data_IF_302946263863
#
_entry.id   IF_302946263863
#
_cell.length_a   1.000
_cell.length_b   1.000
_cell.length_c   1.000
_cell.angle_alpha   90.00
_cell.angle_beta   90.00
_cell.angle_gamma   90.00
#
_symmetry.space_group_name_H-M   'P 1'
#
loop_
_entity.id
_entity.type
_entity.pdbx_description
1 polymer ?
#
# COMPACT_ATOMS: atom_id res chain seq x y z
N UNK A 1 -12.19 -4.72 -18.16
CA UNK A 1 -10.94 -4.59 -17.20
C UNK A 1 -11.01 -6.27 -16.83
N UNK A 2 -9.54 -6.54 -16.59
CA UNK A 2 -9.78 -8.45 -15.79
C UNK A 2 -9.07 -8.19 -14.63
N UNK A 3 -9.66 -8.27 -13.48
CA UNK A 3 -9.52 -7.97 -12.05
C UNK A 3 -7.82 -8.84 -12.06
N UNK A 4 -7.54 -8.28 -11.15
CA UNK A 4 -6.11 -8.48 -11.06
C UNK A 4 -5.50 -8.37 -9.66
N UNK A 5 -4.83 -9.42 -9.05
CA UNK A 5 -4.00 -9.42 -7.62
C UNK A 5 -2.63 -9.71 -7.91
N UNK A 6 -1.84 -8.67 -7.20
CA UNK A 6 -0.89 -8.99 -6.55
C UNK A 6 -0.26 -8.68 -5.12
N UNK A 7 1.17 -9.49 -4.88
CA UNK A 7 1.04 -9.55 -3.72
C UNK A 7 2.87 -9.76 -3.45
N UNK A 8 2.85 -8.65 -2.40
CA UNK A 8 4.14 -9.17 -1.74
C UNK A 8 4.21 -9.73 -0.54
N UNK A 9 4.90 -11.06 0.03
CA UNK A 9 4.61 -11.80 1.12
C UNK A 9 6.26 -11.72 1.84
N UNK A 10 6.38 -11.62 3.42
CA UNK A 10 7.00 -11.70 4.07
C UNK A 10 7.07 -12.15 5.01
N UNK A 11 8.06 -13.00 5.92
CA UNK A 11 8.42 -13.67 7.24
C UNK A 11 8.91 -12.09 7.89
N UNK A 12 7.87 -11.84 8.92
CA UNK A 12 8.69 -11.13 9.92
C UNK A 12 8.69 -11.64 11.63
N UNK A 13 9.02 -11.91 12.45
CA UNK A 13 9.14 -12.16 13.67
C UNK A 13 8.29 -13.54 13.46
N UNK A 14 7.46 -14.13 14.28
CA UNK A 14 6.70 -14.96 14.32
C UNK A 14 5.33 -14.99 12.99
N UNK A 15 5.51 -13.71 11.90
CA UNK A 15 3.75 -13.44 11.37
C UNK A 15 4.61 -13.69 9.77
N UNK A 16 3.79 -13.91 9.10
CA UNK A 16 3.52 -14.16 7.95
C UNK A 16 2.72 -12.41 7.54
N UNK A 17 3.69 -11.31 6.78
CA UNK A 17 2.85 -10.49 6.24
C UNK A 17 2.48 -10.23 4.59
N UNK A 18 1.49 -10.04 4.36
CA UNK A 18 0.98 -10.04 3.34
C UNK A 18 0.98 -8.77 2.79
N UNK A 19 1.12 -7.86 1.87
CA UNK A 19 1.15 -7.00 1.54
C UNK A 19 0.43 -6.80 -0.01
N UNK A 20 -0.58 -6.38 -0.56
CA UNK A 20 -0.72 -6.12 -1.83
C UNK A 20 -1.43 -5.27 -2.59
N UNK A 21 -1.94 -5.21 -3.93
CA UNK A 21 -2.97 -4.36 -4.78
C UNK A 21 -4.05 -5.33 -5.45
N UNK A 22 -5.21 -4.86 -5.37
CA UNK A 22 -6.18 -5.86 -5.89
C UNK A 22 -6.56 -4.82 -6.95
N UNK A 23 -6.77 -4.66 -8.33
CA UNK A 23 -7.66 -4.19 -8.89
C UNK A 23 -9.11 -4.74 -9.38
N UNK A 24 -10.15 -4.35 -9.55
CA UNK A 24 -11.25 -5.01 -9.88
C UNK A 24 -12.03 -4.04 -10.51
N UNK A 25 -13.08 -4.01 -11.44
CA UNK A 25 -14.28 -3.16 -11.82
C UNK A 25 -15.63 -3.25 -10.82
N UNK A 26 -15.91 -4.32 -10.47
CA UNK A 26 -16.86 -4.57 -9.06
C UNK A 26 -16.65 -4.40 -7.60
N UNK A 27 -15.38 -4.72 -6.92
CA UNK A 27 -15.14 -4.57 -5.65
C UNK A 27 -14.52 -3.31 -5.34
N UNK A 28 -15.12 -2.79 -4.37
CA UNK A 28 -14.90 -0.97 -3.81
C UNK A 28 -14.55 -1.25 -2.16
N UNK A 29 -13.26 -1.30 -1.80
CA UNK A 29 -13.06 -1.54 -0.36
C UNK A 29 -13.15 0.10 0.24
N UNK A 30 -13.75 0.95 -0.39
CA UNK A 30 -13.68 2.56 0.17
C UNK A 30 -12.55 2.99 1.35
N UNK A 31 -12.69 3.56 2.03
CA UNK A 31 -11.87 4.44 2.77
C UNK A 31 -11.18 3.04 4.01
N UNK A 32 -12.11 2.21 3.89
CA UNK A 32 -11.77 0.71 4.85
C UNK A 32 -12.46 -0.37 4.65
N UNK A 33 -12.22 -1.68 4.62
CA UNK A 33 -12.74 -2.62 4.43
C UNK A 33 -12.09 -3.74 5.05
N UNK A 34 -12.63 -4.63 5.99
CA UNK A 34 -12.28 -5.96 6.26
C UNK A 34 -12.78 -7.21 5.07
N UNK A 35 -12.21 -8.08 4.62
CA UNK A 35 -12.58 -9.45 4.09
C UNK A 35 -11.84 -10.68 4.29
N UNK A 36 -12.66 -11.70 4.30
CA UNK A 36 -11.87 -12.68 4.27
C UNK A 36 -10.74 -13.12 2.77
N UNK A 37 -9.78 -13.31 3.50
CA UNK A 37 -8.59 -13.80 2.23
C UNK A 37 -8.25 -15.49 2.87
N UNK A 38 -8.10 -15.90 2.25
CA UNK A 38 -8.24 -17.40 2.15
C UNK A 38 -7.05 -17.84 0.93
N UNK A 39 -5.91 -18.11 1.22
CA UNK A 39 -4.93 -18.88 0.19
C UNK A 39 -4.75 -20.14 0.07
N UNK A 40 -4.34 -20.57 -1.28
CA UNK A 40 -4.33 -22.34 -0.76
C UNK A 40 -2.81 -22.31 -2.04
N UNK A 41 -1.84 -23.14 -0.89
CA UNK A 41 -0.21 -23.86 -1.99
C UNK A 41 -0.62 -24.58 -2.57
N UNK A 42 -0.89 -24.57 -4.34
CA UNK A 42 -0.76 -24.97 -5.16
C UNK A 42 0.34 -26.00 -5.82
N UNK A 43 1.81 -25.15 -5.57
CA UNK A 43 3.25 -25.84 -5.47
C UNK A 43 4.27 -25.18 -5.24
N UNK A 44 5.60 -25.10 -5.38
CA UNK A 44 6.75 -23.85 -4.93
C UNK A 44 6.34 -22.49 -5.31
N UNK A 45 5.80 -22.64 -6.57
CA UNK A 45 5.79 -21.59 -7.71
C UNK A 45 4.18 -20.50 -7.52
N UNK A 46 3.48 -21.18 -6.96
CA UNK A 46 2.14 -21.18 -7.52
C UNK A 46 1.04 -21.25 -6.20
N UNK A 47 0.27 -20.42 -6.19
CA UNK A 47 -1.05 -20.13 -5.20
C UNK A 47 -1.88 -19.65 -5.77
N UNK A 48 -3.53 -20.19 -4.84
CA UNK A 48 -4.47 -19.93 -5.62
C UNK A 48 -4.71 -18.99 -4.16
N UNK A 49 -5.43 -17.41 -4.66
CA UNK A 49 -6.13 -16.84 -3.11
C UNK A 49 -7.28 -16.22 -3.62
N UNK A 50 -8.38 -17.29 -2.48
CA UNK A 50 -9.90 -16.34 -2.76
C UNK A 50 -9.69 -15.38 -1.97
N UNK A 51 -10.91 -14.38 -2.36
CA UNK A 51 -11.14 -12.92 -1.53
C UNK A 51 -12.82 -12.66 -2.03
N UNK A 52 -13.20 -13.39 -0.81
CA UNK A 52 -14.54 -12.90 -0.29
C UNK A 52 -14.92 -11.60 -0.47
N UNK A 53 -16.25 -11.50 -0.99
CA UNK A 53 -16.68 -9.70 -1.02
C UNK A 53 -17.32 -9.47 -0.30
N UNK A 54 -17.40 -10.15 0.15
CA UNK A 54 -18.38 -10.20 2.00
C UNK A 54 -17.53 -8.95 2.36
N UNK A 55 -17.87 -8.33 2.70
CA UNK A 55 -17.15 -6.86 4.41
C UNK A 55 -17.60 -7.81 5.54
N UNK A 56 -16.55 -7.90 6.38
CA UNK A 56 -16.96 -8.11 7.75
C UNK A 56 -16.12 -6.74 8.57
N UNK A 57 -16.83 -6.31 9.31
CA UNK A 57 -16.66 -5.71 10.60
C UNK A 57 -15.31 -6.25 11.82
N UNK A 58 -14.41 -5.62 11.73
CA UNK A 58 -13.04 -6.16 12.45
C UNK A 58 -12.67 -5.01 13.69
N UNK A 59 -12.98 -5.22 14.64
CA UNK A 59 -12.96 -4.63 15.97
C UNK A 59 -11.80 -5.25 16.91
N UNK A 60 -10.82 -4.13 17.72
CA UNK A 60 -9.64 -5.00 18.42
C UNK A 60 -10.48 -5.05 19.39
N UNK A 61 -9.61 -6.10 20.59
CA UNK A 61 -10.21 -5.93 22.30
C UNK A 61 -11.10 -5.18 22.87
N UNK A 62 -11.00 -3.63 22.46
CA UNK A 62 -11.16 -2.70 22.64
C UNK A 62 -12.22 -2.07 22.18
N UNK A 63 -12.80 -2.43 21.01
CA UNK A 63 -13.41 -2.41 20.47
C UNK A 63 -13.14 -0.74 19.06
N UNK A 64 -12.16 -0.93 19.68
CA UNK A 64 -11.25 0.29 18.24
C UNK A 64 -11.86 -0.36 16.63
N UNK A 65 -11.74 0.56 16.00
CA UNK A 65 -12.05 0.53 14.53
C UNK A 65 -10.63 1.32 13.82
N UNK A 66 -10.24 0.45 12.43
CA UNK A 66 -9.01 1.07 11.89
C UNK A 66 -8.89 1.87 10.80
N UNK A 67 -10.62 2.55 10.65
CA UNK A 67 -10.14 3.64 9.64
C UNK A 67 -9.77 4.84 9.99
N UNK A 68 -9.39 4.82 11.15
CA UNK A 68 -8.24 6.11 11.45
C UNK A 68 -6.79 5.58 11.43
N UNK A 69 -6.46 4.68 10.76
CA UNK A 69 -5.33 4.17 11.07
C UNK A 69 -4.67 3.88 9.41
N UNK A 70 -3.39 4.06 9.37
CA UNK A 70 -2.57 3.86 8.24
C UNK A 70 -2.27 2.35 7.98
N UNK A 71 -2.21 1.65 6.72
CA UNK A 71 -2.54 0.08 6.80
C UNK A 71 -0.77 -0.31 6.86
N UNK A 72 0.14 0.68 6.45
CA UNK A 72 1.30 0.21 6.83
C UNK A 72 1.72 -0.17 8.83
N UNK A 73 1.14 0.51 9.25
CA UNK A 73 0.33 0.44 10.65
C UNK A 73 0.00 -0.59 11.62
N UNK A 74 -1.28 -1.34 10.59
CA UNK A 74 -2.02 -2.20 11.09
C UNK A 74 -1.09 -3.27 11.43
N UNK A 75 -0.20 -3.83 11.04
CA UNK A 75 0.43 -5.34 11.08
C UNK A 75 0.65 -5.02 12.66
N UNK A 76 0.90 -4.28 13.39
CA UNK A 76 1.97 -4.11 14.82
C UNK A 76 0.20 -3.92 16.04
N UNK A 77 -0.83 -4.34 15.22
CA UNK A 77 -2.06 -4.24 16.32
C UNK A 77 -2.62 -5.32 16.07
N UNK A 78 -2.87 -5.72 17.59
CA UNK A 78 -3.55 -6.55 18.10
C UNK A 78 -5.22 -7.11 17.64
N UNK A 79 -5.67 -7.46 16.39
CA UNK A 79 -6.23 -7.55 15.21
C UNK A 79 -6.61 -8.59 14.48
N UNK A 80 -5.65 -9.26 14.36
CA UNK A 80 -5.68 -10.12 13.06
C UNK A 80 -6.62 -11.33 13.60
N UNK A 81 -7.51 -11.70 13.05
CA UNK A 81 -8.15 -12.55 13.24
C UNK A 81 -7.08 -14.04 13.06
N UNK A 82 -7.20 -14.83 13.82
CA UNK A 82 -6.13 -16.22 13.81
C UNK A 82 -7.03 -17.24 12.36
N UNK A 83 -6.58 -17.46 11.90
CA UNK A 83 -6.89 -18.33 10.89
C UNK A 83 -6.72 -20.17 11.25
N UNK A 84 -8.04 -20.27 11.34
CA UNK A 84 -8.05 -21.75 11.95
C UNK A 84 -8.48 -22.91 10.83
N UNK A 85 -7.60 -23.64 10.15
CA UNK A 85 -8.14 -24.18 8.80
C UNK A 85 -7.58 -25.69 9.42
N UNK A 86 -8.06 -26.70 8.58
CA UNK A 86 -7.56 -28.14 9.11
C UNK A 86 -6.53 -28.43 7.88
N UNK A 87 -6.83 -27.85 6.78
CA UNK A 87 -6.07 -28.50 5.77
C UNK A 87 -4.71 -27.97 5.41
N UNK A 88 -3.82 -29.04 5.32
CA UNK A 88 -2.80 -28.35 5.42
C UNK A 88 -1.42 -27.77 4.15
N UNK A 89 -2.30 -27.50 3.38
CA UNK A 89 -2.13 -26.12 2.40
C UNK A 89 -2.44 -24.97 2.59
N UNK A 90 -3.64 -24.53 3.22
CA UNK A 90 -4.25 -23.54 3.35
C UNK A 90 -3.17 -22.37 4.43
N UNK A 91 -3.91 -21.59 4.18
CA UNK A 91 -3.12 -20.05 4.79
C UNK A 91 -4.23 -19.18 4.95
N UNK A 92 -4.36 -18.21 5.57
CA UNK A 92 -5.50 -16.97 5.14
C UNK A 92 -5.66 -16.21 6.66
N UNK A 93 -6.66 -15.81 6.65
CA UNK A 93 -7.54 -15.32 7.83
C UNK A 93 -8.94 -13.66 7.12
N UNK A 94 -7.93 -13.11 7.91
CA UNK A 94 -8.54 -11.11 7.53
C UNK A 94 -7.66 -10.59 6.57
N UNK A 95 -8.30 -9.97 5.61
CA UNK A 95 -7.28 -8.57 4.79
C UNK A 95 -7.90 -7.43 5.26
N UNK A 96 -7.68 -6.70 5.53
CA UNK A 96 -7.80 -5.16 5.68
C UNK A 96 -7.18 -4.86 3.98
N UNK A 97 -8.33 -3.78 3.49
CA UNK A 97 -8.55 -3.32 2.34
C UNK A 97 -8.80 -1.38 2.09
N UNK A 98 -8.46 -0.70 1.24
CA UNK A 98 -8.51 0.36 1.63
C UNK A 98 -7.68 0.92 -0.06
N UNK A 99 -9.50 2.11 -0.96
CA UNK A 99 -9.10 2.32 -2.02
C UNK A 99 -7.67 3.12 -2.04
N UNK A 100 -7.16 2.79 -2.84
CA UNK A 100 -6.03 3.81 -3.14
C UNK A 100 -6.42 4.64 -4.07
N UNK A 101 -5.17 5.63 -4.55
CA UNK A 101 -5.53 6.56 -5.92
C UNK A 101 -5.20 5.89 -6.97
N UNK A 102 -6.05 6.46 -8.21
CA UNK A 102 -5.85 6.19 -9.14
C UNK A 102 -4.91 6.78 -10.62
N UNK A 103 -5.21 6.64 -11.75
CA UNK A 103 -4.20 7.39 -12.69
C UNK A 103 -5.22 8.34 -13.08
N UNK A 104 -4.54 9.19 -13.81
CA UNK A 104 -5.38 10.62 -14.48
C UNK A 104 -6.67 9.84 -15.62
N UNK A 105 -6.44 8.95 -16.21
CA UNK A 105 -7.13 8.56 -16.85
C UNK A 105 -8.09 7.60 -16.46
N UNK A 106 -8.05 6.85 -15.11
CA UNK A 106 -9.26 6.35 -14.51
C UNK A 106 -9.89 6.77 -13.83
N UNK A 107 -11.22 6.13 -13.91
CA UNK A 107 -12.50 6.72 -13.28
C UNK A 107 -12.98 6.01 -12.23
N UNK A 108 -13.00 6.03 -11.06
CA UNK A 108 -13.77 5.55 -9.70
C UNK A 108 -14.81 4.79 -9.40
N UNK A 109 -15.44 5.47 -10.77
CA UNK A 109 -16.85 4.84 -11.25
C UNK A 109 -16.24 2.88 -11.76
N UNK A 110 -15.42 3.21 -12.49
CA UNK A 110 -14.48 1.65 -13.80
C UNK A 110 -14.23 1.11 -13.01
N UNK A 111 -13.11 1.56 -11.81
CA UNK A 111 -11.83 1.03 -11.70
C UNK A 111 -11.68 1.34 -9.80
N UNK A 112 -11.27 0.53 -8.70
CA UNK A 112 -10.87 0.23 -8.11
C UNK A 112 -9.91 -0.37 -8.12
N UNK A 113 -8.92 -0.07 -7.28
CA UNK A 113 -7.37 0.26 -6.89
C UNK A 113 -7.29 -0.17 -4.81
N UNK A 114 -7.66 -1.77 -4.92
CA UNK A 114 -7.98 -1.49 -3.48
C UNK A 114 -6.06 -1.92 -3.21
N UNK A 115 -5.84 -1.12 -2.21
CA UNK A 115 -4.48 -1.67 -1.34
C UNK A 115 -4.50 -2.46 -0.21
N UNK A 116 -4.24 -3.77 -0.20
CA UNK A 116 -4.71 -4.93 0.74
C UNK A 116 -3.34 -5.16 2.19
N UNK A 117 -3.68 -5.66 3.14
CA UNK A 117 -2.65 -6.09 4.21
C UNK A 117 -3.34 -7.15 5.25
N UNK A 118 -2.87 -8.40 5.33
CA UNK A 118 -3.15 -9.40 6.14
C UNK A 118 -2.17 -9.83 6.61
N UNK A 119 -2.02 -10.26 7.89
CA UNK A 119 -1.26 -10.74 8.90
C UNK A 119 -1.77 -12.24 9.18
N UNK A 120 -0.66 -12.82 9.46
CA UNK A 120 -0.90 -14.72 9.48
C UNK A 120 0.07 -15.10 10.62
N UNK A 121 -0.22 -15.88 11.57
CA UNK A 121 0.33 -15.99 12.54
C UNK A 121 1.69 -17.44 11.63
N UNK A 122 2.80 -17.49 11.96
CA UNK A 122 3.26 -19.00 11.32
C UNK A 122 3.37 -20.26 12.08
N UNK A 123 3.03 -19.80 13.55
CA UNK A 123 2.35 -21.39 13.94
C UNK A 123 1.47 -21.68 13.16
N UNK A 124 0.39 -21.09 12.90
CA UNK A 124 -0.76 -21.47 12.09
C UNK A 124 -0.96 -21.81 10.77
N UNK A 125 0.82 -22.10 10.18
CA UNK A 125 1.43 -22.94 9.06
C UNK A 125 1.70 -23.89 8.86
N UNK A 126 0.90 -25.03 7.95
CA UNK A 126 1.77 -26.52 7.82
C UNK A 126 2.77 -26.51 6.82
N UNK A 127 2.89 -25.37 6.16
CA UNK A 127 4.24 -25.20 5.35
C UNK A 127 4.64 -24.08 5.25
N UNK A 128 5.98 -24.01 4.57
CA UNK A 128 6.85 -22.92 4.27
C UNK A 128 6.85 -22.33 3.53
N UNK A 129 7.02 -20.53 3.21
CA UNK A 129 6.95 -19.83 2.45
C UNK A 129 8.80 -19.59 2.94
N UNK A 130 9.22 -19.15 1.56
CA UNK A 130 10.34 -18.55 1.70
C UNK A 130 10.12 -16.99 2.24
N UNK A 131 11.74 -16.03 2.46
CA UNK A 131 11.61 -15.03 4.02
C UNK A 131 10.70 -14.30 2.69
N UNK A 132 10.94 -13.79 1.67
CA UNK A 132 10.25 -12.68 0.59
C UNK A 132 9.72 -13.51 -0.76
N UNK A 133 8.67 -13.14 -0.82
CA UNK A 133 8.38 -13.18 -1.90
C UNK A 133 7.19 -12.31 -2.67
N UNK A 134 7.42 -12.33 -4.28
CA UNK A 134 6.16 -11.61 -4.87
C UNK A 134 5.80 -12.41 -5.87
N UNK A 135 4.07 -12.40 -5.99
CA UNK A 135 3.35 -13.11 -6.42
C UNK A 135 2.23 -12.50 -7.57
N UNK A 136 1.72 -12.43 -9.02
CA UNK A 136 1.45 -12.00 -9.27
C UNK A 136 0.00 -12.65 -10.17
N UNK A 137 -1.00 -12.51 -10.45
CA UNK A 137 -2.19 -13.28 -10.87
C UNK A 137 -1.72 -13.19 -12.23
N UNK A 138 -1.97 -14.61 -12.92
CA UNK A 138 -2.12 -15.35 -14.09
C UNK A 138 -3.40 -15.40 -14.23
N UNK A 139 -4.30 -16.08 -13.94
CA UNK A 139 -5.64 -16.14 -14.00
C UNK A 139 -6.46 -15.49 -13.14
N UNK A 140 -7.82 -15.49 -13.07
CA UNK A 140 -9.04 -14.88 -12.26
C UNK A 140 -9.92 -15.79 -12.74
N UNK A 141 -11.34 -16.30 -11.81
CA UNK A 141 -12.09 -16.62 -12.07
C UNK A 141 -13.13 -15.90 -10.81
N UNK A 142 -14.30 -14.76 -11.61
CA UNK A 142 -15.29 -14.16 -10.87
C UNK A 142 -16.40 -14.66 -10.70
N UNK A 143 -16.90 -15.78 -9.29
CA UNK A 143 -17.94 -16.26 -9.11
C UNK A 143 -18.99 -15.03 -8.29
N UNK A 144 -20.09 -16.02 -7.61
CA UNK A 144 -21.15 -14.74 -7.37
C UNK A 144 -20.39 -13.91 -6.01
N UNK A 145 -20.03 -14.64 -5.48
CA UNK A 145 -19.56 -14.20 -3.72
C UNK A 145 -18.03 -13.90 -3.51
N UNK A 146 -17.27 -13.96 -4.70
CA UNK A 146 -15.90 -14.25 -4.34
C UNK A 146 -14.62 -13.78 -5.55
N UNK A 147 -13.91 -13.50 -5.20
CA UNK A 147 -12.50 -14.03 -6.62
C UNK A 147 -11.57 -14.87 -6.20
N UNK A 148 -11.38 -16.17 -7.22
CA UNK A 148 -10.10 -17.05 -7.05
C UNK A 148 -9.54 -16.45 -7.83
N UNK A 149 -8.32 -15.95 -7.66
CA UNK A 149 -7.19 -15.60 -8.18
C UNK A 149 -5.59 -16.96 -8.41
N UNK A 150 -5.24 -17.35 -9.33
CA UNK A 150 -4.22 -17.96 -9.47
C UNK A 150 -3.14 -16.77 -9.63
N UNK A 151 -1.99 -16.85 -8.80
CA UNK A 151 -0.92 -16.29 -8.80
C UNK A 151 0.34 -17.14 -9.01
N UNK A 152 1.24 -16.39 -9.62
CA UNK A 152 2.67 -17.52 -9.69
C UNK A 152 3.95 -16.29 -9.32
N UNK A 153 4.76 -16.97 -8.39
CA UNK A 153 5.59 -16.45 -8.28
C UNK A 153 6.24 -15.73 -9.24
N UNK A 154 6.86 -14.55 -8.94
CA UNK A 154 7.97 -13.74 -9.85
C UNK A 154 9.42 -13.65 -9.29
N UNK A 155 9.75 -14.55 -10.38
CA UNK A 155 11.31 -14.75 -10.25
C UNK A 155 12.09 -13.45 -11.24
N UNK A 156 11.18 -12.46 -11.98
CA UNK A 156 12.60 -11.83 -12.61
C UNK A 156 13.32 -11.27 -11.73
N UNK A 157 14.79 -11.11 -12.72
CA UNK A 157 16.03 -10.35 -11.81
C UNK A 157 15.40 -9.14 -11.02
N UNK A 158 14.82 -7.91 -11.42
CA UNK A 158 14.03 -7.23 -11.23
C UNK A 158 13.38 -7.49 -9.81
N UNK A 159 12.32 -8.04 -9.99
CA UNK A 159 11.74 -8.46 -8.66
C UNK A 159 12.96 -8.95 -7.55
N UNK A 160 13.48 -9.83 -7.91
CA UNK A 160 14.44 -10.53 -6.62
C UNK A 160 15.21 -9.23 -6.31
N UNK A 161 16.12 -8.09 -7.03
CA UNK A 161 16.86 -6.97 -6.56
C UNK A 161 16.05 -6.19 -5.59
N UNK A 162 14.22 -6.03 -6.31
CA UNK A 162 13.77 -5.16 -5.30
C UNK A 162 12.92 -6.33 -3.97
N UNK A 163 12.85 -7.43 -4.06
CA UNK A 163 12.28 -8.35 -2.89
C UNK A 163 14.03 -8.05 -1.93
N UNK A 164 15.35 -8.02 -2.31
CA UNK A 164 16.82 -7.62 -1.80
C UNK A 164 16.44 -6.56 -0.72
N UNK A 165 16.06 -5.35 -1.53
CA UNK A 165 16.12 -4.25 -0.68
C UNK A 165 15.01 -4.13 0.10
N UNK A 166 13.92 -4.65 0.38
CA UNK A 166 13.07 -4.44 1.66
C UNK A 166 13.55 -5.63 2.64
N UNK A 167 14.73 -6.37 2.28
CA UNK A 167 15.62 -6.97 3.50
C UNK A 167 15.38 -5.63 4.89
N UNK A 168 15.15 -5.74 5.98
CA UNK A 168 15.49 -4.98 7.22
C UNK A 168 14.75 -3.86 7.33
N UNK A 169 14.07 -3.82 5.95
CA UNK A 169 13.02 -2.51 5.83
C UNK A 169 11.89 -2.53 6.94
N UNK A 170 11.46 -1.03 6.90
CA UNK A 170 9.76 -0.79 7.62
C UNK A 170 8.89 -1.79 7.17
N UNK A 171 7.86 -1.53 7.58
CA UNK A 171 6.27 -2.49 6.59
C UNK A 171 5.90 -1.31 5.57
N UNK A 172 6.12 -0.23 5.85
CA UNK A 172 5.38 1.31 4.81
C UNK A 172 6.51 0.97 3.33
N UNK A 173 7.66 0.20 3.41
CA UNK A 173 8.53 0.05 2.57
C UNK A 173 7.39 -0.82 1.36
N UNK A 174 7.03 -1.91 2.14
CA UNK A 174 6.36 -2.90 1.41
C UNK A 174 5.13 -2.81 0.68
N UNK A 175 5.15 -1.27 0.72
CA UNK A 175 3.51 -0.35 -0.28
C UNK A 175 4.20 0.16 -1.48
N UNK A 176 5.25 0.98 -0.70
CA UNK A 176 5.80 2.03 -1.56
C UNK A 176 6.96 1.95 -2.30
N UNK A 177 8.18 0.73 -2.03
CA UNK A 177 9.38 -0.09 -3.10
C UNK A 177 8.71 -1.10 -4.35
N UNK A 178 7.78 -1.79 -3.78
CA UNK A 178 7.24 -2.86 -5.04
C UNK A 178 6.54 -1.89 -6.44
N UNK A 179 7.16 -2.84 -7.44
CA UNK A 179 6.06 -1.94 -8.49
C UNK A 179 4.91 -3.23 -8.73
N UNK A 180 4.25 -2.51 -9.21
CA UNK A 180 2.40 -2.96 -9.39
C UNK A 180 2.66 -2.97 -10.91
N UNK A 181 1.71 -3.92 -11.42
CA UNK A 181 1.43 -3.57 -13.05
C UNK A 181 0.32 -3.00 -13.10
N UNK A 182 -0.41 -2.34 -13.76
CA UNK A 182 -1.30 -2.16 -14.72
C UNK A 182 -2.15 -3.33 -15.87
N UNK A 183 -2.93 -3.23 -16.32
CA UNK A 183 -3.90 -4.37 -17.01
C UNK A 183 -2.54 -4.34 -18.35
N UNK A 184 -2.25 -3.13 -18.77
CA UNK A 184 -1.59 -3.17 -20.23
C UNK A 184 0.50 -3.48 -19.72
N UNK A 185 -0.01 -3.71 -18.52
CA UNK A 185 1.79 -4.40 -18.10
C UNK A 185 2.85 -3.35 -17.37
N UNK A 186 2.26 -1.82 -17.80
CA UNK A 186 2.96 -0.73 -17.05
C UNK A 186 3.41 -0.52 -15.45
N UNK A 187 4.48 -0.66 -15.16
CA UNK A 187 4.60 -0.46 -13.75
C UNK A 187 4.55 0.73 -13.03
N UNK A 188 3.88 0.67 -11.51
CA UNK A 188 3.48 1.92 -11.08
C UNK A 188 4.28 1.41 -9.48
N UNK A 189 4.26 2.43 -8.21
CA UNK A 189 4.58 2.41 -7.16
C UNK A 189 3.12 3.29 -6.47
N UNK A 190 2.78 2.65 -5.58
CA UNK A 190 2.31 3.51 -4.41
C UNK A 190 2.80 4.25 -3.95
N UNK A 191 2.16 5.43 -3.66
CA UNK A 191 2.85 6.92 -3.20
C UNK A 191 2.04 7.07 -1.66
N UNK A 192 1.04 6.20 -1.38
CA UNK A 192 0.73 6.30 -0.57
C UNK A 192 -0.50 5.67 -0.35
N UNK A 193 -0.65 4.44 1.43
CA UNK A 193 -1.52 3.92 2.46
C UNK A 193 -2.86 4.42 3.27
N UNK A 194 -2.68 5.67 2.93
CA UNK A 194 -2.93 6.37 4.13
C UNK A 194 -4.64 6.52 3.92
N UNK A 195 -5.05 7.01 5.18
CA UNK A 195 -6.46 7.90 4.65
C UNK A 195 -6.35 8.78 3.80
N UNK A 196 -7.54 8.98 2.98
CA UNK A 196 -7.75 10.45 2.36
C UNK A 196 -7.30 11.71 2.60
N UNK A 197 -8.35 11.79 3.83
CA UNK A 197 -8.09 12.94 5.20
C UNK A 197 -6.46 13.32 5.16
N UNK A 198 -5.81 11.80 5.57
CA UNK A 198 -4.52 12.33 6.14
C UNK A 198 -3.54 12.85 4.65
N UNK A 199 -4.05 12.36 4.01
CA UNK A 199 -3.21 12.60 2.53
C UNK A 199 -3.69 14.41 1.87
N UNK A 200 -4.72 14.40 2.17
CA UNK A 200 -5.29 15.69 2.19
C UNK A 200 -4.35 17.23 3.41
N UNK A 201 -4.30 16.41 4.08
CA UNK A 201 -3.45 17.27 5.47
C UNK A 201 -2.12 17.47 5.06
N UNK A 202 -1.64 16.32 4.55
CA UNK A 202 -0.15 16.52 3.95
C UNK A 202 0.39 17.12 2.79
N UNK A 203 -1.12 17.54 1.68
CA UNK A 203 -1.15 18.22 0.88
C UNK A 203 -0.78 19.31 0.92
N UNK A 204 -2.03 19.66 2.01
CA UNK A 204 -1.82 21.14 2.50
C UNK A 204 -0.79 21.39 3.28
N UNK A 205 -0.37 21.18 4.52
CA UNK A 205 1.05 21.06 5.20
C UNK A 205 1.86 21.65 4.37
N UNK A 206 2.35 20.58 3.29
CA UNK A 206 3.20 20.42 2.37
C UNK A 206 3.22 21.95 1.43
N UNK A 207 2.17 22.31 0.96
CA UNK A 207 1.66 23.55 0.07
C UNK A 207 1.67 24.78 0.70
N UNK A 208 1.55 25.16 2.38
CA UNK A 208 1.40 26.21 3.05
C UNK A 208 2.67 26.68 3.49
N UNK A 209 3.84 25.22 3.66
CA UNK A 209 4.67 25.30 4.18
C UNK A 209 5.99 26.24 2.70
N UNK A 210 5.72 25.70 1.70
CA UNK A 210 5.97 25.91 0.51
C UNK A 210 6.17 27.19 -0.23
N UNK A 211 4.91 27.65 0.07
CA UNK A 211 4.11 29.16 0.00
C UNK A 211 4.66 30.03 1.11
N UNK A 212 4.60 29.85 2.33
CA UNK A 212 4.37 31.08 3.47
C UNK A 212 6.02 30.50 3.91
N UNK A 213 6.49 29.70 4.02
CA UNK A 213 7.61 29.37 4.68
C UNK A 213 7.20 28.81 6.48
N UNK A 214 5.82 28.83 6.81
CA UNK A 214 5.44 28.17 8.04
C UNK A 214 4.29 27.46 7.43
N UNK A 215 3.33 26.49 8.62
CA UNK A 215 1.64 26.61 8.79
C UNK A 215 0.90 27.57 9.12
N UNK A 216 0.05 28.06 8.66
CA UNK A 216 -1.13 28.42 9.31
C UNK A 216 -1.41 27.93 10.58
N UNK A 217 -2.59 28.74 11.47
CA UNK A 217 -2.44 28.23 13.03
C UNK A 217 -3.68 26.94 12.79
N UNK A 218 -4.62 27.05 11.71
CA UNK A 218 -5.48 26.15 11.50
C UNK A 218 -5.04 25.20 11.15
N UNK A 219 -4.33 24.49 10.17
CA UNK A 219 -3.32 23.55 10.13
C UNK A 219 -2.38 22.95 10.79
N UNK A 220 -1.71 23.72 11.58
CA UNK A 220 -0.98 23.46 12.60
C UNK A 220 -1.76 22.79 13.71
N UNK A 221 -3.19 23.20 13.92
CA UNK A 221 -3.81 22.63 15.07
C UNK A 221 -4.31 21.31 14.44
N UNK A 222 -5.15 21.57 13.53
CA UNK A 222 -5.56 19.84 12.48
C UNK A 222 -4.38 19.17 12.65
N UNK A 223 -3.47 19.15 12.14
CA UNK A 223 -1.93 18.42 12.43
C UNK A 223 -1.93 17.64 13.65
N UNK A 224 -1.74 18.22 14.49
CA UNK A 224 -1.56 18.71 16.07
C UNK A 224 -2.58 17.22 16.22
N UNK A 225 -3.86 17.71 15.95
CA UNK A 225 -4.88 16.85 16.49
C UNK A 225 -4.67 15.24 15.67
N UNK A 226 -3.69 15.38 14.47
CA UNK A 226 -3.67 13.87 14.04
C UNK A 226 -2.02 13.52 14.29
N UNK A 227 -1.17 14.20 15.34
CA UNK A 227 -0.04 14.34 15.72
C UNK A 227 0.92 12.69 15.71
N UNK A 228 0.08 11.64 15.79
CA UNK A 228 0.87 10.08 15.63
C UNK A 228 0.85 10.06 14.51
N UNK A 229 0.43 10.52 13.31
CA UNK A 229 0.34 10.56 12.26
C UNK A 229 1.35 11.16 11.01
N UNK A 230 1.39 12.54 11.86
CA UNK A 230 1.24 13.75 10.66
C UNK A 230 2.58 14.78 12.08
N UNK A 231 4.13 14.95 11.34
CA UNK A 231 4.86 15.31 11.83
C UNK A 231 5.17 16.54 11.52
N UNK A 232 5.25 17.88 12.08
CA UNK A 232 5.50 19.05 12.29
C UNK A 232 7.11 19.00 11.35
N UNK A 233 7.59 19.19 10.29
CA UNK A 233 9.03 19.58 10.47
C UNK A 233 9.09 20.79 9.75
N UNK A 234 10.10 21.77 10.87
CA UNK A 234 10.30 22.97 10.97
C UNK A 234 11.97 23.46 10.68
N UNK A 235 12.56 22.25 10.47
CA UNK A 235 14.22 22.72 9.67
C UNK A 235 13.64 23.66 8.26
N UNK A 236 14.79 24.89 8.42
CA UNK A 236 14.50 25.53 7.58
C UNK A 236 15.17 24.79 6.05
N UNK A 237 16.16 23.94 6.06
CA UNK A 237 16.83 22.66 4.98
C UNK A 237 15.29 22.42 4.28
N UNK A 238 14.76 21.84 4.92
CA UNK A 238 13.19 20.91 4.40
C UNK A 238 11.94 21.83 3.66
N UNK A 239 12.09 23.42 4.58
CA UNK A 239 11.16 24.10 3.92
C UNK A 239 11.88 24.93 2.69
N UNK A 240 13.26 25.12 2.59
CA UNK A 240 13.80 25.76 1.26
C UNK A 240 13.65 24.45 -0.23
N UNK A 241 14.06 22.97 0.78
CA UNK A 241 13.73 21.82 -0.04
C UNK A 241 12.53 21.92 -0.67
N UNK A 242 11.20 22.15 -0.40
CA UNK A 242 9.89 22.01 -0.62
C UNK A 242 9.67 23.71 -1.40
N UNK A 243 10.05 24.89 -1.01
CA UNK A 243 9.94 25.75 -1.74
C UNK A 243 10.43 25.78 -3.27
N UNK A 244 11.56 25.28 -3.34
CA UNK A 244 12.66 24.40 -4.41
C UNK A 244 11.80 23.47 -5.38
N UNK A 245 10.95 22.37 -4.60
CA UNK A 245 10.53 21.43 -5.16
C UNK A 245 9.47 21.89 -5.71
N UNK A 246 8.76 22.70 -5.30
CA UNK A 246 7.32 23.42 -5.51
C UNK A 246 7.55 24.26 -7.03
N UNK A 247 8.70 25.22 -7.17
CA UNK A 247 8.65 25.89 -8.25
C UNK A 247 9.81 25.04 -9.26
N UNK A 248 10.27 24.18 -9.17
CA UNK A 248 10.34 23.30 -10.29
C UNK A 248 9.78 22.07 -10.93
N UNK A 249 8.81 21.96 -10.17
CA UNK A 249 8.08 20.17 -10.20
C UNK A 249 6.99 20.71 -9.09
N UNK A 250 6.11 21.57 -10.09
CA UNK A 250 4.68 22.17 -10.07
C UNK A 250 3.67 20.85 -9.45
N UNK A 251 3.70 19.88 -10.29
CA UNK A 251 2.94 18.93 -10.48
C UNK A 251 3.48 17.63 -9.07
N UNK A 252 4.49 18.17 -8.25
CA UNK A 252 4.85 17.56 -6.87
C UNK A 252 3.76 17.04 -6.08
N UNK A 253 2.94 17.83 -6.05
CA UNK A 253 1.62 17.66 -4.76
C UNK A 253 0.22 16.50 -5.12
N UNK A 254 0.48 16.41 -6.89
CA UNK A 254 -0.63 15.40 -7.14
C UNK A 254 -0.51 14.16 -7.20
N UNK A 255 0.96 13.79 -6.69
CA UNK A 255 1.47 12.42 -5.69
C UNK A 255 0.06 12.07 -4.50
N UNK A 256 -0.37 13.13 -3.99
CA UNK A 256 -1.33 12.94 -3.11
C UNK A 256 -2.74 12.92 -3.80
N UNK A 257 -3.09 13.46 -4.88
CA UNK A 257 -4.13 13.70 -5.49
C UNK A 257 -4.44 12.15 -7.01
N UNK A 258 -3.63 11.40 -6.86
CA UNK A 258 -3.28 10.09 -8.26
C UNK A 258 -1.96 9.58 -7.99
N UNK A 259 -1.90 8.51 -8.52
CA UNK A 259 -1.12 7.90 -9.09
C UNK A 259 -0.17 8.88 -10.29
N UNK A 260 0.83 8.66 -9.70
CA UNK A 260 2.16 9.58 -11.20
C UNK A 260 2.55 8.57 -12.05
N UNK A 261 2.59 8.80 -13.43
CA UNK A 261 3.20 8.38 -14.42
C UNK A 261 4.86 7.45 -14.10
N UNK A 262 5.75 7.07 -14.69
CA UNK A 262 6.67 6.48 -14.54
C UNK A 262 7.52 7.69 -14.84
N UNK A 263 7.57 8.63 -15.93
CA UNK A 263 8.07 9.65 -16.14
C UNK A 263 8.09 11.02 -15.40
N UNK A 264 6.36 10.59 -14.90
CA UNK A 264 6.62 12.26 -13.90
C UNK A 264 6.94 11.77 -12.53
N UNK A 265 7.27 10.25 -11.92
CA UNK A 265 7.89 10.08 -10.91
C UNK A 265 9.39 10.04 -11.81
N UNK A 266 10.20 9.66 -12.25
CA UNK A 266 11.15 10.49 -12.53
C UNK A 266 11.86 12.02 -12.87
N UNK A 267 11.06 12.26 -12.98
CA UNK A 267 11.18 13.59 -13.16
C UNK A 267 11.56 14.42 -11.63
N UNK A 268 10.45 13.94 -10.92
CA UNK A 268 10.06 14.06 -9.38
C UNK A 268 11.68 14.01 -8.98
N UNK A 269 12.25 12.66 -9.05
CA UNK A 269 13.75 12.41 -8.72
C UNK A 269 14.77 12.82 -9.36
N UNK A 270 15.08 13.17 -10.48
CA UNK A 270 15.90 14.42 -11.10
C UNK A 270 16.36 15.65 -10.26
N UNK A 271 14.64 16.22 -9.93
CA UNK A 271 14.94 17.60 -9.28
C UNK A 271 14.86 17.40 -8.05
N UNK A 272 14.37 16.27 -7.36
CA UNK A 272 14.70 15.85 -6.48
C UNK A 272 16.92 15.91 -5.88
N UNK A 273 17.17 15.45 -6.47
CA UNK A 273 18.72 14.84 -6.50
C UNK A 273 19.09 16.14 -6.75
N UNK A 274 19.19 17.37 -8.01
CA UNK A 274 19.58 18.24 -7.96
C UNK A 274 19.42 19.54 -7.25
N UNK A 275 18.28 19.22 -6.67
CA UNK A 275 17.90 20.17 -5.21
C UNK A 275 18.61 19.95 -4.00
N UNK A 276 18.98 18.24 -3.98
CA UNK A 276 20.13 17.97 -2.46
C UNK A 276 21.52 18.48 -2.86
N UNK A 277 21.56 18.03 -4.16
CA UNK A 277 23.03 18.91 -4.70
C UNK A 277 23.89 19.69 -4.62
N UNK A 278 22.74 21.22 -4.79
CA UNK A 278 22.98 22.19 -4.91
C UNK A 278 22.77 22.74 -3.07
N UNK A 279 22.04 21.90 -1.74
CA UNK A 279 21.87 22.26 -0.83
C UNK A 279 23.78 21.94 -0.13
N UNK A 280 24.11 20.88 -0.96
CA UNK A 280 25.26 20.61 -0.40
C UNK A 280 26.34 20.18 -0.88
N UNK A 281 26.80 21.40 -1.66
CA UNK A 281 27.68 21.92 -2.85
C UNK A 281 28.13 23.17 -2.43
#
# INVERSE_FOLDING_TARGET
MTPKLELVIRKIHSNLVITGVMVTDSFKAGDFMGFQLIGNKLDEDTIAVFIDKQEIEIRDPYNQQFKDQCLSELPMNDIWRKFESTESKEFGGVAIGRDNLLFADESPEQVSRTAIISVIDLNELTFDFEHHCAFRSVAVEEVENMYVFILKKDTSDETLELLGTLMGDSIKSFYSKPFWTRDNGEKYRLKTVNHREIDALYKLQISEIAQFGELTKETEEAVTAKSRWLKLNKDESYRAFLSDMMKRCPFYLDAFDRILTPEESKLIDEHTKAIIEEMHG
#
